data_IF_771620669978
#
_entry.id   IF_771620669978
#
_cell.length_a   1.000
_cell.length_b   1.000
_cell.length_c   1.000
_cell.angle_alpha   90.00
_cell.angle_beta   90.00
_cell.angle_gamma   90.00
#
_symmetry.space_group_name_H-M   'P 1'
#
loop_
_entity.id
_entity.type
_entity.pdbx_description
1 polymer ?
#
# COMPACT_ATOMS: atom_id res chain seq x y z
N UNK A 1 -23.35 -16.27 -32.44
CA UNK A 1 -22.79 -16.23 -31.28
C UNK A 1 -23.59 -15.26 -30.39
N UNK A 2 -23.94 -15.53 -28.95
CA UNK A 2 -24.59 -14.30 -28.48
C UNK A 2 -23.59 -12.44 -28.36
N UNK A 3 -22.49 -12.94 -28.74
CA UNK A 3 -21.48 -12.21 -29.21
C UNK A 3 -21.40 -11.68 -29.97
N UNK A 4 -21.47 -12.28 -31.27
CA UNK A 4 -21.69 -11.34 -33.27
C UNK A 4 -23.05 -10.91 -32.85
N UNK A 5 -24.11 -11.10 -32.26
CA UNK A 5 -25.19 -10.87 -32.21
C UNK A 5 -25.27 -9.07 -31.55
N UNK A 6 -24.29 -8.84 -30.12
CA UNK A 6 -24.30 -7.95 -29.81
C UNK A 6 -23.23 -6.80 -30.61
N UNK A 7 -22.54 -7.34 -31.23
CA UNK A 7 -21.70 -7.09 -31.61
C UNK A 7 -22.14 -6.25 -33.42
N UNK A 8 -23.12 -6.97 -33.51
CA UNK A 8 -23.37 -6.26 -34.93
C UNK A 8 -24.77 -5.25 -34.72
N UNK A 9 -25.34 -5.60 -33.42
CA UNK A 9 -26.25 -4.57 -33.28
C UNK A 9 -25.10 -2.73 -32.65
N UNK A 10 -24.72 -3.05 -31.94
CA UNK A 10 -23.21 -2.33 -31.55
C UNK A 10 -22.73 -1.64 -32.67
N UNK A 11 -21.97 -2.11 -33.76
CA UNK A 11 -21.30 -1.39 -34.57
C UNK A 11 -22.85 -0.85 -35.71
N UNK A 12 -23.26 -1.16 -35.65
CA UNK A 12 -24.78 -0.76 -36.28
C UNK A 12 -24.75 0.29 -35.91
N UNK A 13 -25.28 0.62 -34.58
CA UNK A 13 -25.29 2.17 -33.36
C UNK A 13 -24.42 2.76 -33.59
N UNK A 14 -23.34 2.54 -33.85
CA UNK A 14 -21.93 3.11 -33.52
C UNK A 14 -22.14 4.05 -34.95
N UNK A 15 -21.97 3.18 -36.36
CA UNK A 15 -22.29 3.62 -38.07
C UNK A 15 -23.58 4.87 -37.55
N UNK A 16 -24.51 4.64 -37.18
CA UNK A 16 -25.37 5.51 -37.41
C UNK A 16 -25.45 6.78 -36.76
N UNK A 17 -24.61 6.94 -35.83
CA UNK A 17 -24.33 8.41 -34.32
C UNK A 17 -22.87 8.88 -35.49
N UNK A 18 -22.53 7.95 -36.37
CA UNK A 18 -21.45 9.16 -36.95
C UNK A 18 -20.19 8.51 -36.63
N UNK A 19 -19.94 7.31 -35.38
CA UNK A 19 -18.85 6.83 -34.72
C UNK A 19 -18.39 5.52 -35.99
N UNK A 20 -17.30 6.23 -37.26
CA UNK A 20 -17.29 4.73 -38.17
C UNK A 20 -15.96 3.96 -37.82
N UNK A 21 -14.90 4.96 -36.98
CA UNK A 21 -13.54 4.70 -36.49
C UNK A 21 -13.82 3.69 -35.34
N UNK A 22 -14.59 3.77 -34.56
CA UNK A 22 -15.18 3.07 -33.34
C UNK A 22 -15.83 1.53 -33.27
N UNK A 23 -16.78 1.81 -34.32
CA UNK A 23 -17.24 0.44 -35.13
C UNK A 23 -16.44 -0.22 -35.95
N UNK A 24 -15.80 0.18 -36.68
CA UNK A 24 -14.96 -0.77 -37.53
C UNK A 24 -13.21 -1.10 -36.16
N UNK A 25 -12.78 -0.47 -35.36
CA UNK A 25 -11.78 -0.86 -34.45
C UNK A 25 -12.32 -1.92 -33.43
N UNK A 26 -13.81 -1.64 -32.78
CA UNK A 26 -14.52 -2.58 -32.25
C UNK A 26 -15.23 -4.21 -33.14
N UNK A 27 -15.51 -4.01 -34.24
CA UNK A 27 -15.59 -5.20 -35.06
C UNK A 27 -14.14 -6.01 -35.64
N UNK A 28 -13.13 -5.26 -35.89
CA UNK A 28 -11.71 -6.10 -36.18
C UNK A 28 -11.50 -6.23 -34.67
N UNK A 29 -11.43 -6.14 -33.28
CA UNK A 29 -11.28 -6.71 -32.39
C UNK A 29 -11.74 -7.69 -31.78
N UNK A 30 -13.07 -7.49 -31.40
CA UNK A 30 -13.94 -8.90 -31.08
C UNK A 30 -14.03 -10.02 -32.28
N UNK A 31 -14.05 -9.77 -33.65
CA UNK A 31 -14.02 -10.90 -34.51
C UNK A 31 -12.48 -11.69 -34.02
N UNK A 32 -11.20 -10.86 -34.02
CA UNK A 32 -10.18 -11.49 -33.73
C UNK A 32 -10.41 -12.41 -32.17
N UNK A 33 -11.20 -11.89 -31.13
CA UNK A 33 -11.53 -11.97 -30.12
C UNK A 33 -12.25 -13.57 -30.08
N UNK A 34 -13.08 -13.38 -31.01
CA UNK A 34 -14.23 -14.74 -31.30
C UNK A 34 -13.26 -15.67 -31.92
N UNK A 35 -12.36 -15.39 -33.05
CA UNK A 35 -11.30 -16.33 -33.59
C UNK A 35 -10.56 -17.09 -32.81
N UNK A 36 -10.04 -16.43 -31.57
CA UNK A 36 -9.00 -16.62 -30.77
C UNK A 36 -9.91 -17.84 -29.96
N UNK A 37 -10.65 -17.33 -29.33
CA UNK A 37 -12.08 -18.40 -28.63
C UNK A 37 -12.25 -19.45 -29.21
N UNK A 38 -12.49 -19.28 -30.69
CA UNK A 38 -13.25 -20.59 -30.99
C UNK A 38 -11.94 -21.58 -31.83
N UNK A 39 -10.80 -21.37 -31.62
CA UNK A 39 -9.68 -22.12 -32.15
C UNK A 39 -8.82 -22.19 -30.99
N UNK A 40 -8.51 -21.44 -29.98
CA UNK A 40 -7.58 -22.16 -29.08
C UNK A 40 -8.41 -22.08 -27.45
N UNK A 41 -9.82 -21.92 -27.54
CA UNK A 41 -10.60 -22.18 -26.38
C UNK A 41 -10.24 -20.47 -25.35
N UNK A 42 -9.01 -19.71 -25.76
CA UNK A 42 -9.13 -18.47 -25.18
C UNK A 42 -8.38 -17.11 -25.80
N UNK A 43 -8.93 -16.17 -25.31
CA UNK A 43 -8.27 -14.88 -26.09
C UNK A 43 -7.62 -13.81 -25.02
N UNK A 44 -6.86 -12.89 -25.36
CA UNK A 44 -6.28 -11.93 -24.48
C UNK A 44 -8.05 -11.10 -23.62
N UNK A 45 -8.02 -11.11 -22.27
CA UNK A 45 -8.71 -9.98 -21.56
C UNK A 45 -10.96 -11.62 -22.03
N UNK A 46 -10.55 -12.33 -21.50
CA UNK A 46 -11.69 -13.11 -22.05
C UNK A 46 -12.73 -12.49 -20.86
N UNK A 47 -12.52 -12.28 -19.87
CA UNK A 47 -13.39 -11.89 -18.73
C UNK A 47 -13.93 -11.22 -19.33
N UNK A 48 -13.71 -10.27 -20.22
CA UNK A 48 -15.11 -9.19 -20.59
C UNK A 48 -16.20 -9.54 -21.14
N UNK A 49 -16.13 -11.11 -21.72
CA UNK A 49 -16.94 -11.67 -22.19
C UNK A 49 -17.48 -13.04 -21.09
N UNK A 50 -17.07 -12.37 -20.00
CA UNK A 50 -17.71 -13.35 -18.86
C UNK A 50 -19.44 -13.85 -18.77
N UNK A 51 -19.92 -12.70 -19.33
CA UNK A 51 -21.71 -12.66 -19.26
C UNK A 51 -22.01 -14.03 -20.06
N UNK A 52 -21.34 -13.94 -21.38
CA UNK A 52 -21.11 -15.39 -22.35
C UNK A 52 -21.25 -16.70 -21.79
N UNK A 53 -20.31 -16.73 -20.96
CA UNK A 53 -20.06 -18.19 -20.34
C UNK A 53 -20.59 -18.27 -18.96
N UNK A 54 -20.93 -17.66 -18.04
CA UNK A 54 -21.63 -17.68 -16.71
C UNK A 54 -23.25 -18.16 -16.67
N UNK A 55 -23.77 -17.56 -17.40
CA UNK A 55 -25.01 -17.31 -17.78
C UNK A 55 -25.64 -16.45 -16.79
N UNK A 56 -25.41 -15.41 -16.58
CA UNK A 56 -25.14 -14.33 -16.22
C UNK A 56 -26.73 -13.44 -17.15
N UNK A 57 -27.62 -12.83 -16.52
CA UNK A 57 -28.05 -11.73 -17.21
C UNK A 57 -27.62 -9.95 -17.51
N UNK A 58 -27.74 -9.68 -18.04
CA UNK A 58 -26.90 -8.13 -18.28
C UNK A 58 -27.95 -7.22 -17.17
N UNK A 59 -26.89 -6.41 -16.16
CA UNK A 59 -27.03 -6.11 -14.93
C UNK A 59 -26.75 -6.92 -13.57
N UNK A 60 -26.88 -7.92 -13.69
CA UNK A 60 -26.81 -9.40 -12.64
C UNK A 60 -25.10 -9.09 -12.03
N UNK A 61 -25.53 -9.09 -10.42
CA UNK A 61 -24.04 -9.04 -9.80
C UNK A 61 -23.47 -10.56 -10.55
N UNK A 62 -21.80 -9.93 -10.36
CA UNK A 62 -21.08 -11.32 -10.88
C UNK A 62 -20.56 -11.92 -10.24
N UNK A 63 -20.20 -13.07 -9.67
CA UNK A 63 -19.65 -14.30 -9.48
C UNK A 63 -18.26 -13.88 -8.74
N UNK A 64 -18.11 -13.90 -7.38
CA UNK A 64 -16.84 -13.23 -6.95
C UNK A 64 -16.47 -14.31 -5.86
N UNK A 65 -15.57 -14.47 -5.27
CA UNK A 65 -14.69 -15.33 -4.38
C UNK A 65 -15.86 -15.55 -2.79
N UNK A 66 -16.69 -14.45 -2.63
CA UNK A 66 -17.56 -15.03 -1.82
C UNK A 66 -18.78 -15.81 -2.15
N UNK A 67 -18.73 -15.69 -3.24
CA UNK A 67 -19.46 -16.96 -3.73
C UNK A 67 -19.47 -18.54 -3.70
N UNK A 68 -18.08 -18.97 -2.99
CA UNK A 68 -17.20 -19.86 -2.99
C UNK A 68 -17.37 -20.35 -1.60
N UNK A 69 -17.70 -19.44 -0.96
CA UNK A 69 -18.39 -19.49 0.63
C UNK A 69 -19.45 -20.17 1.02
N UNK A 70 -19.28 -20.99 2.22
CA UNK A 70 -20.78 -21.23 2.61
C UNK A 70 -21.22 -20.16 3.43
N UNK A 71 -22.98 -20.10 3.52
CA UNK A 71 -23.63 -19.47 3.68
C UNK A 71 -23.81 -18.87 5.42
N UNK A 72 -22.70 -19.40 5.89
CA UNK A 72 -22.40 -19.01 7.61
C UNK A 72 -20.74 -19.23 7.79
N UNK A 73 -20.20 -18.16 6.48
CA UNK A 73 -18.75 -17.81 6.68
C UNK A 73 -18.49 -16.36 7.51
N UNK A 74 -17.69 -16.42 8.33
CA UNK A 74 -17.38 -15.14 9.10
C UNK A 74 -16.45 -14.25 8.39
N UNK A 75 -16.78 -12.64 8.12
CA UNK A 75 -15.76 -11.81 7.51
C UNK A 75 -15.06 -10.92 8.70
N UNK A 76 -13.81 -11.00 8.19
CA UNK A 76 -12.76 -9.85 8.74
C UNK A 76 -12.50 -9.15 7.94
N UNK A 77 -12.35 -7.76 8.33
CA UNK A 77 -12.52 -6.46 7.45
C UNK A 77 -11.30 -5.70 8.53
N UNK A 78 -10.47 -5.70 8.09
CA UNK A 78 -8.64 -5.61 8.42
C UNK A 78 -8.60 -3.51 7.88
N UNK A 79 -8.46 -3.15 8.96
CA UNK A 79 -8.63 -1.36 8.54
C UNK A 79 -9.79 -1.14 8.38
N UNK A 80 -10.35 -0.96 8.57
CA UNK A 80 -12.32 -1.22 8.10
C UNK A 80 -12.75 0.42 7.69
N UNK A 81 -11.92 1.40 8.05
CA UNK A 81 -12.32 2.65 7.81
C UNK A 81 -11.85 3.40 6.77
N UNK A 82 -10.83 2.38 5.91
CA UNK A 82 -10.04 2.05 4.48
C UNK A 82 -11.20 1.51 3.63
N UNK A 83 -11.33 0.47 4.28
CA UNK A 83 -11.64 -0.53 3.52
C UNK A 83 -13.09 -0.89 2.72
N UNK A 84 -14.03 -0.11 3.99
CA UNK A 84 -15.31 -0.38 3.05
C UNK A 84 -15.61 0.84 2.30
N UNK A 85 -14.61 1.97 2.67
CA UNK A 85 -14.77 3.36 1.53
C UNK A 85 -14.17 3.15 0.08
N UNK A 86 -12.79 1.76 0.56
CA UNK A 86 -12.34 1.25 -0.49
C UNK A 86 -13.52 0.08 -2.25
N UNK A 87 -13.71 -0.11 -1.22
CA UNK A 87 -14.94 -1.67 -1.65
C UNK A 87 -16.25 -0.66 -1.93
N UNK A 88 -16.71 0.15 -1.39
CA UNK A 88 -17.99 0.81 -1.87
C UNK A 88 -17.47 1.83 -3.31
N UNK A 89 -15.82 2.57 -3.12
CA UNK A 89 -15.92 3.33 -4.76
C UNK A 89 -15.28 1.95 -5.11
N UNK A 90 -15.54 0.89 -6.00
CA UNK A 90 -14.39 0.00 -6.84
C UNK A 90 -15.39 0.39 -8.11
N UNK A 91 -16.95 -0.34 -7.89
CA UNK A 91 -17.97 0.01 -8.83
C UNK A 91 -17.79 1.04 -9.76
N UNK A 92 -17.78 2.12 -8.89
CA UNK A 92 -18.10 3.52 -9.66
C UNK A 92 -16.73 3.95 -10.54
N UNK A 93 -15.58 3.35 -9.95
CA UNK A 93 -14.27 3.61 -11.12
C UNK A 93 -13.81 2.49 -11.80
N UNK A 94 -13.93 1.47 -11.83
CA UNK A 94 -14.58 0.44 -13.17
C UNK A 94 -15.33 0.46 -14.07
N UNK A 95 -16.40 1.33 -13.28
CA UNK A 95 -17.63 1.86 -14.50
C UNK A 95 -17.34 2.56 -15.32
N UNK A 96 -16.81 4.06 -14.69
CA UNK A 96 -16.38 5.27 -15.39
C UNK A 96 -14.99 4.81 -16.48
N UNK A 97 -14.11 4.06 -16.12
CA UNK A 97 -12.87 3.27 -16.93
C UNK A 97 -13.49 2.85 -18.11
N UNK A 98 -14.33 1.88 -17.50
CA UNK A 98 -14.90 0.85 -19.32
C UNK A 98 -16.05 2.13 -19.90
N UNK A 99 -16.60 3.02 -19.34
CA UNK A 99 -17.21 4.02 -20.28
C UNK A 99 -16.33 4.31 -21.48
N UNK A 100 -15.35 5.16 -21.11
CA UNK A 100 -14.71 5.39 -22.10
C UNK A 100 -14.11 4.06 -22.82
N UNK A 101 -13.83 3.19 -22.44
CA UNK A 101 -13.13 2.43 -23.23
C UNK A 101 -14.22 1.51 -24.24
N UNK A 102 -15.68 1.31 -23.93
CA UNK A 102 -17.09 0.91 -24.79
C UNK A 102 -17.44 2.34 -25.94
N UNK A 103 -17.31 3.53 -25.51
CA UNK A 103 -17.84 4.64 -26.16
C UNK A 103 -16.43 5.17 -27.43
N UNK A 104 -15.32 3.98 -26.98
CA UNK A 104 -14.33 4.72 -28.47
C UNK A 104 -13.78 3.14 -28.71
N UNK A 105 -15.27 2.38 -28.51
CA UNK A 105 -15.28 1.28 -29.42
C UNK A 105 -13.93 -0.23 -29.20
N UNK A 106 -13.45 0.25 -28.19
CA UNK A 106 -13.02 -0.77 -27.50
C UNK A 106 -12.73 -2.22 -27.12
N UNK A 107 -14.39 -2.22 -26.55
CA UNK A 107 -14.78 -3.36 -26.01
C UNK A 107 -16.74 -2.95 -26.07
N UNK A 108 -17.24 -4.17 -26.21
CA UNK A 108 -19.10 -4.61 -26.26
C UNK A 108 -19.00 -3.66 -24.72
N UNK A 109 -20.72 -3.33 -24.82
CA UNK A 109 -21.35 -3.18 -23.65
C UNK A 109 -21.32 -3.92 -22.68
N UNK A 110 -20.90 -5.27 -22.96
CA UNK A 110 -21.61 -6.33 -22.13
C UNK A 110 -20.12 -6.52 -21.18
N UNK A 111 -19.21 -5.70 -21.54
CA UNK A 111 -17.47 -5.42 -20.49
C UNK A 111 -18.33 -4.81 -19.11
N UNK A 112 -19.33 -4.10 -19.34
CA UNK A 112 -19.91 -3.48 -18.06
C UNK A 112 -20.19 -4.71 -16.90
N UNK A 113 -20.79 -5.88 -17.68
CA UNK A 113 -20.80 -6.79 -16.24
C UNK A 113 -19.97 -7.62 -16.06
N UNK A 114 -18.22 -7.46 -16.65
CA UNK A 114 -17.53 -7.64 -15.60
C UNK A 114 -17.14 -6.81 -14.67
N UNK A 115 -17.40 -6.51 -13.88
CA UNK A 115 -16.90 -5.79 -12.59
C UNK A 115 -16.98 -6.46 -11.15
N UNK A 116 -16.84 -5.54 -10.71
CA UNK A 116 -16.60 -5.44 -8.84
C UNK A 116 -17.99 -5.10 -8.49
N UNK A 117 -18.31 -6.14 -7.56
CA UNK A 117 -19.46 -5.77 -6.40
C UNK A 117 -19.88 -4.03 -6.83
N UNK A 118 -21.05 -4.04 -6.61
CA UNK A 118 -21.18 -2.36 -5.88
C UNK A 118 -21.87 -2.70 -4.77
N UNK A 119 -21.56 -1.68 -3.76
CA UNK A 119 -21.84 -1.20 -1.97
C UNK A 119 -23.38 -2.12 -1.75
N UNK A 120 -24.10 -1.83 -2.68
CA UNK A 120 -25.42 -2.60 -2.36
C UNK A 120 -25.24 -4.54 -2.21
N UNK A 121 -24.63 -4.97 -3.25
CA UNK A 121 -24.55 -6.57 -4.05
C UNK A 121 -23.70 -6.67 -2.82
N UNK A 122 -22.36 -6.04 -2.34
CA UNK A 122 -21.40 -6.40 -1.43
C UNK A 122 -22.37 -6.21 0.10
N UNK A 123 -23.05 -5.77 0.47
CA UNK A 123 -23.83 -5.67 1.72
C UNK A 123 -24.63 -7.03 1.68
N UNK A 124 -25.57 -7.47 0.66
CA UNK A 124 -25.84 -8.44 0.88
C UNK A 124 -25.38 -9.74 0.97
N UNK A 125 -24.06 -9.70 0.36
CA UNK A 125 -22.99 -10.93 0.66
C UNK A 125 -22.14 -10.93 1.78
N UNK A 126 -22.26 -9.60 2.21
CA UNK A 126 -21.17 -9.72 4.00
C UNK A 126 -21.55 -10.00 4.96
N UNK A 127 -23.26 -10.39 4.87
CA UNK A 127 -23.38 -11.72 6.26
C UNK A 127 -22.66 -10.95 7.29
N UNK A 128 -22.31 -12.26 8.49
CA UNK A 128 -21.96 -11.61 9.51
C UNK A 128 -20.39 -11.10 9.62
N UNK A 129 -19.75 -10.04 10.58
CA UNK A 129 -18.82 -9.50 9.90
C UNK A 129 -18.23 -8.76 11.47
N UNK A 130 -16.63 -8.56 11.62
CA UNK A 130 -16.07 -7.86 12.53
C UNK A 130 -15.25 -7.12 11.90
N UNK A 131 -15.44 -5.73 12.44
CA UNK A 131 -14.92 -4.94 11.86
C UNK A 131 -13.63 -4.60 12.58
N UNK A 132 -12.11 -4.57 12.14
CA UNK A 132 -10.76 -3.99 12.60
C UNK A 132 -10.67 -3.01 12.12
N UNK A 133 -9.88 -1.98 13.28
CA UNK A 133 -9.84 -0.61 12.99
C UNK A 133 -9.78 0.41 14.55
N UNK A 134 -8.32 0.84 14.32
CA UNK A 134 -7.70 1.28 15.54
C UNK A 134 -8.60 2.67 15.89
N UNK A 135 -9.37 3.13 14.57
CA UNK A 135 -10.29 4.06 14.12
C UNK A 135 -11.38 4.53 13.89
N UNK A 136 -12.36 3.66 13.93
CA UNK A 136 -13.83 2.94 13.34
C UNK A 136 -14.32 4.37 13.04
N UNK A 137 -15.05 4.20 11.70
CA UNK A 137 -15.75 5.81 11.36
C UNK A 137 -17.34 5.38 11.74
N UNK A 138 -17.82 6.16 12.04
CA UNK A 138 -19.05 6.31 12.31
C UNK A 138 -20.45 5.23 11.63
N UNK A 139 -19.88 5.20 10.44
CA UNK A 139 -20.63 4.01 9.73
C UNK A 139 -20.61 2.73 10.00
N UNK A 140 -19.20 2.46 10.47
CA UNK A 140 -18.86 1.09 11.02
C UNK A 140 -19.60 0.97 12.54
N UNK A 141 -19.54 1.75 13.67
CA UNK A 141 -20.06 1.94 14.55
C UNK A 141 -21.50 1.69 14.27
N UNK A 142 -22.26 2.08 13.37
CA UNK A 142 -23.86 1.83 13.43
C UNK A 142 -23.99 0.94 12.93
N UNK A 143 -23.47 0.36 11.70
CA UNK A 143 -23.64 -0.97 11.01
C UNK A 143 -23.53 -2.16 12.59
N UNK A 144 -22.58 -1.84 13.54
CA UNK A 144 -22.38 -3.02 14.28
C UNK A 144 -23.81 -2.66 15.47
N UNK A 145 -24.30 -1.98 15.41
CA UNK A 145 -25.47 -1.67 16.15
C UNK A 145 -24.85 -1.40 17.45
N UNK A 146 -23.61 -0.69 17.44
CA UNK A 146 -22.97 0.11 18.45
C UNK A 146 -22.59 -1.08 19.29
N UNK A 147 -22.43 -1.72 19.26
CA UNK A 147 -21.44 -3.11 19.49
C UNK A 147 -19.53 -2.43 18.99
N UNK A 148 -19.07 -2.22 20.39
CA UNK A 148 -17.76 -1.59 19.91
C UNK A 148 -17.06 -2.71 21.44
N UNK A 149 -15.92 -3.83 21.06
CA UNK A 149 -14.66 -4.37 21.78
C UNK A 149 -13.53 -3.24 21.68
N UNK A 150 -13.38 -3.09 22.52
CA UNK A 150 -11.97 -1.93 22.51
C UNK A 150 -10.63 -3.14 23.44
N UNK A 151 -9.81 -2.96 22.26
CA UNK A 151 -8.60 -3.68 22.61
C UNK A 151 -7.53 -2.85 22.54
N UNK A 152 -7.09 -2.30 24.10
CA UNK A 152 -6.48 -1.28 24.01
C UNK A 152 -5.09 -1.56 25.16
N UNK A 153 -4.84 -2.73 25.23
CA UNK A 153 -3.94 -3.41 25.50
C UNK A 153 -2.61 -4.24 25.02
N UNK A 154 -0.71 -3.80 24.47
CA UNK A 154 -0.20 -4.49 24.16
C UNK A 154 0.29 -5.35 24.83
N UNK A 155 0.66 -6.51 24.26
CA UNK A 155 1.16 -7.60 24.63
C UNK A 155 2.64 -7.33 25.67
N UNK A 156 3.33 -5.91 24.84
CA UNK A 156 4.52 -5.87 25.21
C UNK A 156 4.17 -4.96 26.73
N UNK A 157 3.55 -4.40 27.35
CA UNK A 157 2.59 -3.37 28.11
C UNK A 157 3.57 -1.80 27.40
N UNK A 158 3.89 -2.02 25.67
CA UNK A 158 3.82 -0.19 25.31
C UNK A 158 2.91 0.20 25.51
N UNK A 159 3.19 1.55 25.86
CA UNK A 159 2.00 2.61 26.17
C UNK A 159 2.02 3.60 24.99
N UNK A 160 0.76 4.02 24.98
CA UNK A 160 0.51 5.13 23.39
C UNK A 160 1.33 6.27 23.95
N UNK A 161 1.59 7.11 22.91
CA UNK A 161 3.28 7.86 23.15
C UNK A 161 2.75 9.32 23.86
N UNK A 162 3.42 10.17 24.56
CA UNK A 162 2.91 11.34 24.78
C UNK A 162 2.93 12.33 23.84
N UNK A 163 2.27 13.78 23.87
CA UNK A 163 1.70 14.51 22.86
C UNK A 163 2.35 15.65 23.49
N UNK A 164 3.31 16.69 22.93
CA UNK A 164 3.46 17.60 23.24
C UNK A 164 2.64 18.73 21.69
N UNK A 165 2.63 19.76 22.13
CA UNK A 165 1.58 21.04 21.30
C UNK A 165 2.62 22.26 20.82
N UNK A 166 3.52 22.12 19.98
CA UNK A 166 4.27 23.52 20.70
C UNK A 166 3.91 24.64 18.41
N UNK A 167 3.91 25.85 19.23
CA UNK A 167 3.88 26.75 18.29
C UNK A 167 4.43 26.82 17.09
N UNK A 168 4.03 27.69 15.92
CA UNK A 168 4.41 27.27 14.22
C UNK A 168 5.99 28.31 14.22
N UNK A 169 5.96 29.60 15.47
CA UNK A 169 6.76 29.69 15.47
C UNK A 169 8.65 29.21 15.90
N UNK A 170 9.18 29.98 14.77
CA UNK A 170 10.72 28.43 15.19
C UNK A 170 10.58 27.54 15.18
N UNK A 171 9.99 26.55 14.39
CA UNK A 171 8.81 25.29 14.36
C UNK A 171 10.60 24.88 14.06
N UNK A 172 10.86 24.95 12.47
CA UNK A 172 12.07 24.49 12.28
C UNK A 172 13.36 24.36 12.39
N UNK A 173 13.99 25.23 13.56
CA UNK A 173 15.14 25.25 14.63
C UNK A 173 14.53 24.23 15.15
N UNK A 174 13.49 23.91 16.25
CA UNK A 174 12.89 23.10 17.23
C UNK A 174 13.17 21.75 16.42
N UNK A 175 12.65 21.58 15.16
CA UNK A 175 12.72 20.34 14.76
C UNK A 175 14.18 19.70 14.42
N UNK A 176 14.97 20.45 14.27
CA UNK A 176 16.64 19.87 14.02
C UNK A 176 16.73 19.92 15.64
N UNK A 177 16.34 20.42 16.47
CA UNK A 177 17.40 20.16 17.92
C UNK A 177 16.42 18.93 18.60
N UNK A 178 15.19 18.61 18.34
CA UNK A 178 14.67 17.49 18.62
C UNK A 178 14.94 16.39 17.96
N UNK A 179 15.35 16.39 16.68
CA UNK A 179 15.87 15.55 15.81
C UNK A 179 17.12 14.77 16.26
N UNK A 180 18.21 16.30 16.76
CA UNK A 180 19.30 16.06 16.97
C UNK A 180 19.26 15.24 18.14
N UNK A 181 18.93 15.39 19.52
CA UNK A 181 18.57 14.80 20.67
C UNK A 181 18.49 13.11 20.60
N UNK A 182 17.24 12.86 19.65
CA UNK A 182 16.81 11.24 19.15
C UNK A 182 18.17 10.69 18.07
N UNK A 183 18.89 11.63 17.76
CA UNK A 183 19.90 10.50 17.08
C UNK A 183 21.36 10.49 17.65
N UNK A 184 21.49 11.28 19.00
CA UNK A 184 22.31 10.64 19.72
C UNK A 184 21.42 9.60 20.95
N UNK A 185 20.67 9.39 20.82
CA UNK A 185 19.68 8.12 21.31
C UNK A 185 19.90 6.87 20.35
N UNK A 186 20.61 7.10 19.52
CA UNK A 186 20.36 6.13 18.23
C UNK A 186 18.76 5.88 17.74
N UNK A 187 17.80 6.71 18.16
CA UNK A 187 16.40 6.69 17.63
C UNK A 187 16.05 7.20 15.98
N UNK A 188 14.85 7.05 16.03
CA UNK A 188 14.52 7.32 14.10
C UNK A 188 13.56 8.83 14.35
N UNK A 189 13.22 9.24 13.43
CA UNK A 189 12.36 10.21 13.61
C UNK A 189 11.67 10.10 12.59
N UNK A 190 10.13 10.38 12.77
CA UNK A 190 9.14 10.66 11.32
C UNK A 190 8.58 11.83 11.53
N UNK A 191 8.72 12.62 9.99
CA UNK A 191 7.80 14.16 10.07
C UNK A 191 7.16 13.94 9.17
N UNK A 192 5.63 14.44 9.08
CA UNK A 192 4.52 14.71 8.58
C UNK A 192 4.47 16.04 7.92
N UNK A 193 4.62 16.39 6.42
CA UNK A 193 4.29 17.68 6.36
C UNK A 193 2.72 17.04 5.56
N UNK A 194 2.49 18.50 4.92
CA UNK A 194 0.94 18.44 4.11
C UNK A 194 1.28 18.81 2.90
N UNK A 195 2.34 19.15 2.02
CA UNK A 195 2.33 18.93 0.63
C UNK A 195 3.75 18.74 0.33
N UNK A 196 3.99 18.28 -0.80
CA UNK A 196 5.38 17.74 -1.49
C UNK A 196 6.42 18.64 -1.46
N UNK A 197 6.35 20.19 -1.88
CA UNK A 197 7.10 20.74 -1.68
C UNK A 197 7.46 21.06 -0.37
N UNK A 198 6.78 20.88 0.74
CA UNK A 198 7.34 21.55 1.86
C UNK A 198 7.99 20.26 2.34
N UNK A 199 7.83 19.01 1.55
CA UNK A 199 8.65 17.99 2.14
C UNK A 199 10.15 17.80 1.61
N UNK A 200 10.40 18.08 0.41
CA UNK A 200 11.12 18.36 -0.41
C UNK A 200 12.16 19.64 0.27
N UNK A 201 11.55 20.60 0.26
CA UNK A 201 12.11 21.68 0.82
C UNK A 201 12.69 21.17 2.42
N UNK A 202 12.01 20.99 3.16
CA UNK A 202 12.33 20.37 4.48
C UNK A 202 13.26 19.49 4.55
N UNK A 203 13.56 18.51 3.46
CA UNK A 203 14.67 17.17 3.21
C UNK A 203 15.55 18.00 3.10
N UNK A 204 15.56 18.86 2.04
CA UNK A 204 17.24 19.67 1.34
C UNK A 204 17.39 20.30 2.64
N UNK A 205 16.89 20.95 3.33
CA UNK A 205 17.30 21.38 4.49
C UNK A 205 17.67 20.64 5.51
N UNK A 206 16.80 19.86 6.19
CA UNK A 206 17.83 19.29 7.19
C UNK A 206 19.17 18.18 6.92
N UNK A 207 19.43 17.60 4.88
CA UNK A 207 19.97 17.87 4.80
C UNK A 207 21.80 18.43 4.48
N UNK A 208 21.39 19.62 4.24
CA UNK A 208 22.43 20.73 4.64
C UNK A 208 22.94 21.39 5.59
N UNK A 209 22.07 20.89 6.61
CA UNK A 209 22.45 20.42 8.14
C UNK A 209 22.90 19.38 8.77
N UNK A 210 23.68 18.61 7.68
CA UNK A 210 24.24 17.52 7.83
C UNK A 210 23.80 16.03 8.77
N UNK A 211 21.89 16.59 8.29
CA UNK A 211 21.48 15.02 9.00
C UNK A 211 21.06 14.03 7.86
N UNK A 212 20.89 12.66 7.99
CA UNK A 212 20.90 11.57 7.28
C UNK A 212 19.21 11.75 7.19
N UNK A 213 18.65 12.49 5.96
CA UNK A 213 16.93 12.04 5.74
C UNK A 213 16.57 11.52 4.56
N UNK A 214 16.15 11.20 4.49
CA UNK A 214 15.14 10.47 3.15
C UNK A 214 13.72 10.62 2.94
N UNK A 215 13.28 11.13 1.98
CA UNK A 215 12.03 11.49 1.91
C UNK A 215 11.08 10.44 1.10
N UNK A 216 9.89 10.23 1.53
CA UNK A 216 8.79 9.81 1.35
C UNK A 216 7.63 9.90 0.25
N UNK A 217 7.17 9.97 -1.00
CA UNK A 217 6.27 10.58 -1.47
C UNK A 217 5.13 9.31 -2.22
N UNK A 218 4.04 9.87 -2.95
CA UNK A 218 2.92 8.72 -3.19
C UNK A 218 3.44 8.27 -4.54
N UNK A 219 4.52 8.36 -5.24
CA UNK A 219 4.82 8.06 -6.54
C UNK A 219 6.52 7.30 -6.59
N UNK A 220 6.72 7.01 -5.19
CA UNK A 220 7.40 6.21 -5.04
C UNK A 220 7.00 4.64 -5.47
N UNK A 221 8.13 3.69 -6.03
CA UNK A 221 8.07 2.16 -6.21
C UNK A 221 7.52 1.77 -4.89
N UNK A 222 6.66 0.20 -5.15
CA UNK A 222 6.99 -0.20 -3.91
C UNK A 222 8.24 -1.06 -3.49
N UNK A 223 8.96 -0.90 -4.53
CA UNK A 223 10.36 -1.84 -3.96
C UNK A 223 11.36 -0.75 -3.16
N UNK A 224 11.01 0.17 -3.96
CA UNK A 224 12.14 1.34 -3.50
C UNK A 224 11.58 1.84 -1.84
N UNK A 225 10.00 1.88 -1.94
CA UNK A 225 9.71 2.34 -0.66
C UNK A 225 10.09 1.55 0.55
N UNK A 226 10.50 0.14 0.29
CA UNK A 226 10.60 -1.07 1.31
C UNK A 226 12.12 -0.83 1.72
N UNK A 227 13.22 -0.37 0.48
CA UNK A 227 14.32 -0.06 0.59
C UNK A 227 14.71 0.88 1.59
N UNK A 228 14.02 2.52 1.10
CA UNK A 228 13.75 3.55 2.18
C UNK A 228 13.70 3.11 3.85
N UNK A 229 12.25 2.28 3.60
CA UNK A 229 12.17 1.82 5.09
C UNK A 229 13.29 0.75 6.16
N UNK A 230 13.60 0.03 5.53
CA UNK A 230 15.00 -0.79 5.39
C UNK A 230 15.97 0.14 5.99
N UNK A 231 16.72 0.83 4.85
CA UNK A 231 17.91 1.66 5.09
C UNK A 231 17.68 3.05 6.58
N UNK A 232 16.41 2.95 7.13
CA UNK A 232 15.83 3.79 8.21
C UNK A 232 16.27 3.05 9.33
N UNK A 233 15.57 1.67 8.98
CA UNK A 233 15.68 0.32 10.49
C UNK A 233 17.40 0.37 10.49
N UNK A 234 18.25 0.49 9.38
CA UNK A 234 19.60 0.15 9.05
C UNK A 234 20.11 1.22 9.62
N UNK A 235 19.93 2.33 10.01
CA UNK A 235 20.59 3.72 10.43
C UNK A 235 21.22 4.41 9.30
N UNK A 236 21.02 3.61 7.95
CA UNK A 236 21.73 4.97 7.02
C UNK A 236 20.86 5.90 6.77
N UNK A 237 19.67 6.10 7.34
CA UNK A 237 18.78 7.06 7.65
C UNK A 237 18.31 7.70 8.79
N UNK A 238 18.20 8.34 9.61
CA UNK A 238 17.87 8.83 11.19
C UNK A 238 15.98 9.49 11.13
N UNK A 239 16.11 10.47 9.70
CA UNK A 239 14.82 10.72 9.67
C UNK A 239 14.17 10.20 8.39
N UNK A 240 12.89 9.74 8.11
CA UNK A 240 12.20 10.14 7.39
C UNK A 240 11.03 11.06 7.57
N UNK A 241 10.82 12.07 6.08
CA UNK A 241 9.89 13.10 5.79
C UNK A 241 8.68 12.52 4.85
N UNK A 242 8.03 13.25 5.34
CA UNK A 242 6.47 12.39 4.18
C UNK A 242 5.32 12.73 4.14
N UNK A 243 4.52 12.85 3.48
CA UNK A 243 2.97 14.01 3.55
C UNK A 243 1.95 12.48 4.09
N UNK A 244 1.56 11.15 3.58
CA UNK A 244 1.15 10.67 4.08
C UNK A 244 2.20 9.34 3.96
N UNK A 245 2.07 9.14 5.60
CA UNK A 245 3.26 7.99 6.13
C UNK A 245 2.01 6.89 6.49
N UNK A 246 0.78 7.10 6.66
CA UNK A 246 0.00 5.91 6.57
C UNK A 246 -0.15 5.27 6.14
N UNK A 247 0.34 4.77 4.95
CA UNK A 247 0.25 3.35 4.47
C UNK A 247 0.62 2.35 5.57
N UNK A 248 -0.23 1.13 5.07
CA UNK A 248 0.21 -0.33 5.79
C UNK A 248 1.63 -0.59 5.64
N UNK A 249 2.01 -1.64 6.84
CA UNK A 249 3.28 -1.94 6.55
C UNK A 249 4.56 -1.47 7.30
N UNK A 250 3.90 0.25 7.47
CA UNK A 250 5.22 0.72 8.46
C UNK A 250 5.51 0.30 9.88
N UNK A 251 6.31 -0.98 9.73
CA UNK A 251 6.79 -1.56 11.81
C UNK A 251 8.11 -0.78 11.62
N UNK A 252 8.15 0.38 12.84
CA UNK A 252 9.70 0.82 12.98
C UNK A 252 9.58 0.95 14.47
N UNK A 253 10.10 0.03 15.13
CA UNK A 253 10.14 0.07 16.48
C UNK A 253 11.04 1.38 17.12
N UNK A 254 11.90 1.22 15.85
CA UNK A 254 13.09 1.92 16.03
C UNK A 254 12.57 3.29 16.05
N UNK A 255 11.44 4.11 15.76
CA UNK A 255 11.03 5.41 15.64
C UNK A 255 10.30 5.63 16.98
N UNK A 256 11.14 6.47 17.68
CA UNK A 256 10.58 7.08 19.34
C UNK A 256 10.30 8.39 19.03
N UNK A 257 9.94 9.49 18.17
CA UNK A 257 9.86 10.69 17.63
C UNK A 257 8.76 10.78 16.90
N UNK A 258 7.78 11.27 16.20
CA UNK A 258 6.81 11.31 15.17
C UNK A 258 6.47 13.09 15.32
N UNK A 259 6.87 13.73 14.30
CA UNK A 259 6.43 15.06 13.87
C UNK A 259 5.38 15.79 13.01
N UNK A 260 4.66 16.11 13.74
CA UNK A 260 3.21 16.44 12.59
C UNK A 260 3.52 18.15 12.67
N UNK A 261 4.04 18.75 11.33
CA UNK A 261 3.96 20.00 10.85
C UNK A 261 2.33 20.64 10.52
N UNK A 262 2.29 21.83 10.67
CA UNK A 262 0.52 21.99 10.30
C UNK A 262 -0.40 21.38 10.85
N UNK A 263 -0.15 20.80 12.09
CA UNK A 263 -1.21 20.04 12.60
C UNK A 263 -2.55 20.43 12.77
N UNK A 264 -2.63 22.17 13.04
CA UNK A 264 -4.13 22.94 13.13
C UNK A 264 -4.53 23.09 11.62
N UNK A 265 -3.75 22.73 10.10
CA UNK A 265 -4.93 22.57 9.06
C UNK A 265 -5.51 21.68 8.63
N UNK A 266 -6.68 22.08 9.05
CA UNK A 266 -7.47 20.63 8.53
C UNK A 266 -7.59 19.89 6.96
N UNK A 267 -8.31 18.83 7.31
CA UNK A 267 -8.32 18.25 5.98
C UNK A 267 -8.04 16.69 6.43
N UNK A 268 -7.79 15.97 4.62
CA UNK A 268 -7.85 14.54 4.82
C UNK A 268 -6.90 14.55 5.62
N UNK A 269 -5.58 14.55 5.95
CA UNK A 269 -4.15 14.44 6.29
C UNK A 269 -3.85 14.69 8.28
N UNK A 270 -5.29 15.53 8.05
CA UNK A 270 -5.08 16.30 9.69
C UNK A 270 -6.61 15.85 10.66
N UNK A 271 -7.19 15.00 9.65
CA UNK A 271 -8.68 14.28 10.48
C UNK A 271 -8.19 13.73 11.60
N UNK A 272 -9.22 13.68 12.11
CA UNK A 272 -9.68 12.83 13.63
C UNK A 272 -8.65 11.39 13.56
N UNK A 273 -9.06 10.78 12.28
CA UNK A 273 -8.52 9.80 11.99
C UNK A 273 -6.86 9.20 12.14
N UNK A 274 -7.04 10.20 11.14
CA UNK A 274 -5.11 10.30 10.35
C UNK A 274 -4.44 10.96 11.31
N UNK A 275 -4.47 11.51 12.17
CA UNK A 275 -4.00 12.28 13.60
C UNK A 275 -3.76 11.19 14.52
N UNK A 276 -5.14 10.50 14.74
CA UNK A 276 -4.72 9.19 15.52
C UNK A 276 -3.86 8.03 15.10
N UNK A 277 -3.89 7.71 13.74
CA UNK A 277 -2.88 6.75 12.85
C UNK A 277 -1.47 7.42 12.90
N UNK A 278 -1.61 8.45 12.96
CA UNK A 278 0.05 8.94 12.77
C UNK A 278 1.05 8.96 13.73
N UNK A 279 0.26 9.05 15.58
CA UNK A 279 0.27 9.52 16.42
C UNK A 279 0.89 7.93 17.28
N UNK A 280 -0.47 6.87 15.97
CA UNK A 280 0.17 5.41 16.80
C UNK A 280 1.42 4.91 16.21
N UNK A 281 1.89 5.30 15.37
CA UNK A 281 3.28 5.25 14.97
C UNK A 281 4.77 5.20 15.96
N UNK A 282 4.64 6.27 16.76
CA UNK A 282 5.39 6.07 17.98
C UNK A 282 5.38 5.24 19.17
N UNK A 283 3.89 4.69 19.02
CA UNK A 283 3.73 3.72 19.89
C UNK A 283 4.00 2.56 19.79
N UNK A 284 5.33 2.00 19.01
CA UNK A 284 6.16 0.72 18.94
C UNK A 284 7.73 0.70 19.76
N UNK A 285 7.77 2.31 20.52
CA UNK A 285 9.08 2.11 20.57
C UNK A 285 8.76 2.93 22.41
N UNK A 286 9.30 2.23 23.21
CA UNK A 286 9.18 2.90 25.10
C UNK A 286 9.45 4.23 25.48
N UNK A 287 10.08 4.87 24.57
CA UNK A 287 10.39 6.34 24.40
C UNK A 287 9.23 7.17 23.50
N UNK A 288 8.16 6.42 23.37
CA UNK A 288 7.65 7.09 21.93
C UNK A 288 6.85 8.32 22.28
N UNK A 289 7.20 9.39 21.82
CA UNK A 289 6.34 10.76 21.89
C UNK A 289 6.40 11.14 20.67
N UNK A 290 5.47 12.47 20.01
CA UNK A 290 4.84 12.82 19.49
C UNK A 290 4.98 14.66 19.52
N UNK A 291 5.20 15.47 18.79
CA UNK A 291 5.37 16.81 18.45
C UNK A 291 4.42 17.07 17.57
N UNK A 292 3.52 18.37 17.90
CA UNK A 292 2.14 18.36 17.31
C UNK A 292 2.48 20.36 16.78
N UNK A 293 2.73 20.43 15.73
CA UNK A 293 3.30 21.61 15.40
C UNK A 293 2.03 22.58 14.87
N UNK A 294 1.47 23.68 15.61
CA UNK A 294 0.18 23.98 15.33
C UNK A 294 0.33 25.79 16.14
N UNK A 295 -0.91 26.59 15.89
CA UNK A 295 -0.62 27.68 16.71
C UNK A 295 -2.37 27.72 16.83
N UNK A 296 -3.12 27.01 16.93
CA UNK A 296 -4.63 26.34 17.63
C UNK A 296 -4.94 25.28 17.62
N UNK A 297 -5.55 24.87 18.79
CA UNK A 297 -6.08 23.85 18.63
C UNK A 297 -7.30 23.53 17.99
N UNK A 298 -7.21 22.05 16.70
CA UNK A 298 -8.42 22.12 15.99
C UNK A 298 -9.44 20.77 16.46
N UNK A 299 -11.10 20.69 16.32
CA UNK A 299 -11.52 19.86 16.91
C UNK A 299 -10.77 18.29 16.44
N UNK A 300 -10.47 18.31 15.54
CA UNK A 300 -9.69 16.85 15.31
C UNK A 300 -8.29 16.31 16.21
N UNK A 301 -7.33 17.79 16.50
CA UNK A 301 -6.51 17.70 17.25
C UNK A 301 -6.72 17.25 18.44
N UNK A 302 -7.75 17.97 19.35
CA UNK A 302 -8.49 17.74 20.27
C UNK A 302 -9.15 16.52 20.65
N UNK A 303 -9.83 15.90 20.13
CA UNK A 303 -9.99 14.35 19.88
C UNK A 303 -8.90 13.29 19.60
N UNK A 304 -7.78 13.47 19.12
CA UNK A 304 -6.59 12.56 19.04
C UNK A 304 -5.61 13.05 20.09
N UNK A 305 -6.01 13.94 20.67
CA UNK A 305 -4.96 13.98 22.21
C UNK A 305 -5.57 13.49 23.06
N UNK A 306 -6.98 13.55 23.37
CA UNK A 306 -7.72 13.09 24.39
C UNK A 306 -7.98 11.60 24.50
N UNK A 307 -8.14 11.42 22.95
CA UNK A 307 -7.90 9.46 22.77
C UNK A 307 -6.82 8.85 23.35
N UNK A 308 -5.72 9.37 22.94
CA UNK A 308 -4.25 8.85 22.83
C UNK A 308 -4.15 8.88 24.56
N UNK A 309 -4.67 10.42 25.16
CA UNK A 309 -4.10 10.23 26.85
C UNK A 309 -5.38 9.10 27.62
N UNK A 310 -6.75 8.83 27.19
CA UNK A 310 -7.33 8.30 27.88
C UNK A 310 -6.72 6.84 27.66
N UNK A 311 -6.22 6.43 26.41
CA UNK A 311 -5.81 4.85 26.19
C UNK A 311 -4.35 4.57 27.01
N UNK A 312 -3.14 5.89 26.78
CA UNK A 312 -2.09 6.02 27.83
C UNK A 312 -2.34 5.19 29.40
N UNK A 313 -3.10 6.20 30.09
CA UNK A 313 -4.19 6.49 31.57
C UNK A 313 -4.47 4.56 31.62
N UNK A 314 -4.95 3.94 30.54
CA UNK A 314 -5.54 2.51 30.79
C UNK A 314 -4.35 2.04 30.98
N UNK A 315 -3.90 2.00 30.04
CA UNK A 315 -2.43 0.91 29.85
C UNK A 315 -1.60 0.98 30.96
N UNK A 316 -1.15 2.43 31.50
CA UNK A 316 0.13 2.48 32.38
C UNK A 316 -1.12 1.99 34.46
N UNK A 317 -2.44 2.10 34.03
CA UNK A 317 -3.24 1.26 35.50
C UNK A 317 -3.04 -0.18 34.90
N UNK A 318 -3.25 -0.56 33.82
CA UNK A 318 -3.23 -2.43 33.48
C UNK A 318 -1.68 -2.90 33.63
N UNK A 319 -0.60 -2.21 33.45
CA UNK A 319 0.71 -2.57 33.53
C UNK A 319 1.25 -2.49 34.99
N UNK A 320 0.44 -1.61 35.84
CA UNK A 320 1.24 -1.45 37.42
C UNK A 320 0.13 -2.77 37.98
N UNK A 321 -1.09 -2.76 37.92
CA UNK A 321 -1.67 -3.86 38.34
C UNK A 321 -1.41 -5.34 37.95
N UNK A 322 -0.85 -5.75 36.48
CA UNK A 322 -0.38 -7.00 36.46
C UNK A 322 1.24 -7.20 36.36
N UNK A 323 2.04 -5.65 36.87
CA UNK A 323 3.38 -5.75 36.84
C UNK A 323 4.20 -6.23 36.12
N UNK A 324 3.61 -5.55 34.79
CA UNK A 324 4.35 -5.76 33.47
C UNK A 324 4.81 -4.21 33.13
N UNK A 325 6.36 -4.46 32.90
CA UNK A 325 7.26 -3.49 32.28
C UNK A 325 7.02 -2.99 30.89
N UNK A 326 7.02 -1.94 30.58
CA UNK A 326 6.89 -2.05 29.07
C UNK A 326 8.28 -2.09 28.23
N UNK A 327 8.00 -2.68 27.21
CA UNK A 327 9.33 -2.99 26.77
C UNK A 327 9.42 -3.17 25.08
N UNK A 328 10.46 -2.40 24.07
CA UNK A 328 10.12 -2.21 22.94
C UNK A 328 10.78 -3.65 22.27
N UNK A 329 9.73 -3.56 21.18
CA UNK A 329 9.85 -5.40 20.10
C UNK A 329 11.08 -5.06 19.48
N UNK A 330 12.18 -6.10 19.62
CA UNK A 330 13.26 -5.76 18.40
C UNK A 330 12.94 -7.17 17.63
N UNK A 331 12.54 -6.76 16.14
CA UNK A 331 12.37 -7.36 14.82
C UNK A 331 13.59 -7.39 14.61
N UNK A 332 13.74 -9.06 13.63
CA UNK A 332 15.01 -8.85 12.69
C UNK A 332 14.48 -7.77 11.60
N UNK A 333 16.16 -7.22 11.12
CA UNK A 333 15.73 -6.47 9.55
C UNK A 333 16.03 -7.59 8.68
N UNK A 334 14.66 -8.13 7.68
CA UNK A 334 14.75 -8.49 6.50
C UNK A 334 15.76 -8.23 5.80
N UNK A 335 16.89 -9.51 5.04
CA UNK A 335 17.77 -9.07 3.65
C UNK A 335 16.88 -8.37 2.33
N UNK A 336 17.18 -7.45 2.23
CA UNK A 336 17.34 -6.86 0.73
C UNK A 336 16.60 -7.86 -0.30
N UNK A 337 15.29 -7.33 -0.30
CA UNK A 337 14.85 -7.84 -2.32
C UNK A 337 15.67 -7.61 -3.30
N UNK A 338 16.67 -6.50 -3.06
CA UNK A 338 17.57 -5.80 -4.10
C UNK A 338 18.85 -6.98 -4.00
N UNK A 339 18.90 -7.76 -4.41
CA UNK A 339 20.70 -8.64 -3.98
C UNK A 339 21.42 -7.51 -3.90
N UNK A 340 22.60 -6.88 -3.65
CA UNK A 340 23.37 -5.76 -3.47
C UNK A 340 24.29 -6.18 -4.79
N UNK A 341 24.23 -5.78 -5.77
CA UNK A 341 24.69 -5.49 -7.01
C UNK A 341 26.64 -4.81 -6.60
N UNK A 342 26.94 -4.44 -5.73
CA UNK A 342 28.02 -3.63 -5.43
C UNK A 342 28.63 -3.94 -4.04
N UNK A 343 29.16 -5.18 -3.59
CA UNK A 343 29.83 -5.01 -2.82
C UNK A 343 30.27 -6.42 -2.95
N UNK A 344 31.30 -7.44 -3.84
CA UNK A 344 32.78 -7.84 -3.23
C UNK A 344 33.12 -8.35 -4.55
N UNK A 345 34.36 -7.47 -5.41
CA UNK A 345 34.90 -7.89 -6.57
C UNK A 345 36.01 -8.28 -5.58
N UNK A 346 36.41 -9.43 -4.56
CA UNK A 346 37.31 -10.17 -3.97
C UNK A 346 36.73 -11.31 -3.67
N UNK A 347 37.13 -12.22 -3.91
CA UNK A 347 37.29 -14.12 -3.44
C UNK A 347 35.84 -14.59 -3.96
N UNK A 348 35.47 -14.49 -5.22
CA UNK A 348 34.31 -15.11 -5.75
C UNK A 348 35.15 -16.79 -6.73
N UNK A 349 36.36 -16.55 -6.76
CA UNK A 349 37.45 -17.99 -7.29
C UNK A 349 37.39 -19.26 -6.33
N UNK A 350 37.02 -18.83 -5.08
CA UNK A 350 37.45 -20.47 -4.19
C UNK A 350 35.80 -21.09 -3.50
N UNK A 351 34.52 -20.50 -4.17
CA UNK A 351 33.40 -21.40 -3.90
C UNK A 351 32.74 -22.03 -4.69
N UNK A 352 32.98 -22.19 -6.10
CA UNK A 352 32.01 -22.49 -7.20
C UNK A 352 32.42 -23.90 -7.38
N UNK A 353 33.47 -25.07 -6.41
CA UNK A 353 34.08 -25.92 -6.46
C UNK A 353 32.92 -26.81 -5.29
N UNK A 354 32.10 -26.05 -4.40
CA UNK A 354 31.54 -26.70 -3.08
C UNK A 354 30.13 -26.73 -3.30
N UNK A 355 29.73 -26.17 -4.50
CA UNK A 355 28.27 -26.26 -4.52
C UNK A 355 27.70 -27.24 -5.38
N UNK A 356 26.73 -28.06 -4.62
CA UNK A 356 25.85 -28.98 -4.68
C UNK A 356 25.20 -28.63 -5.93
N UNK A 357 25.22 -30.18 -6.47
CA UNK A 357 24.41 -29.99 -8.15
C UNK A 357 22.79 -29.51 -8.19
N UNK A 358 21.98 -29.65 -6.92
CA UNK A 358 21.37 -28.47 -6.76
C UNK A 358 21.31 -27.06 -7.43
N UNK A 359 22.56 -26.54 -5.92
CA UNK A 359 22.65 -25.18 -5.99
C UNK A 359 23.21 -24.68 -7.52
N UNK A 360 23.99 -25.13 -7.95
CA UNK A 360 24.59 -24.91 -9.48
C UNK A 360 23.43 -24.63 -10.26
N UNK A 361 22.04 -25.86 -10.22
CA UNK A 361 20.89 -25.45 -11.49
C UNK A 361 20.15 -24.36 -10.90
N UNK A 362 19.90 -23.74 -9.78
CA UNK A 362 19.38 -23.17 -9.36
C UNK A 362 19.81 -21.67 -9.71
N UNK A 363 21.27 -21.70 -9.50
CA UNK A 363 22.40 -20.37 -10.18
C UNK A 363 22.35 -20.23 -11.80
N UNK A 364 22.42 -21.24 -12.15
CA UNK A 364 22.20 -21.03 -13.86
C UNK A 364 20.83 -20.73 -14.53
N UNK A 365 19.66 -21.00 -13.74
CA UNK A 365 18.10 -20.56 -13.72
C UNK A 365 17.83 -19.24 -13.89
N UNK A 366 18.39 -18.73 -12.54
CA UNK A 366 18.78 -17.33 -12.43
C UNK A 366 19.68 -16.19 -13.17
N UNK A 367 20.97 -16.66 -13.93
CA UNK A 367 21.66 -16.45 -14.26
C UNK A 367 21.40 -16.42 -16.24
N UNK A 368 20.23 -17.08 -16.17
CA UNK A 368 19.61 -16.82 -18.11
C UNK A 368 18.68 -16.33 -17.47
N UNK A 369 17.84 -15.62 -16.05
CA UNK A 369 16.60 -15.14 -15.90
C UNK A 369 17.68 -13.47 -16.42
N UNK A 370 18.55 -13.18 -15.90
CA UNK A 370 19.19 -12.25 -15.89
C UNK A 370 19.76 -11.92 -17.06
N UNK A 371 20.30 -12.89 -17.55
CA UNK A 371 20.87 -12.77 -19.14
C UNK A 371 19.67 -12.08 -19.80
N UNK A 372 18.83 -12.74 -20.00
CA UNK A 372 17.53 -12.28 -21.00
C UNK A 372 16.98 -11.37 -20.53
N UNK A 373 16.94 -10.58 -19.44
CA UNK A 373 16.75 -9.23 -18.90
C UNK A 373 17.68 -8.47 -19.41
N UNK A 374 19.02 -8.78 -19.06
CA UNK A 374 20.05 -8.01 -19.65
C UNK A 374 20.00 -7.45 -21.53
N UNK A 375 19.28 -8.91 -22.55
CA UNK A 375 18.98 -9.31 -23.48
C UNK A 375 18.07 -7.89 -23.80
N UNK A 376 16.81 -8.37 -23.16
CA UNK A 376 15.62 -7.44 -23.44
C UNK A 376 15.70 -5.97 -23.62
N UNK A 377 16.90 -5.43 -22.66
CA UNK A 377 17.33 -4.14 -21.87
C UNK A 377 18.54 -3.24 -23.19
N UNK A 378 18.58 -4.22 -24.09
CA UNK A 378 19.93 -3.95 -24.82
C UNK A 378 21.46 -4.19 -24.19
N UNK A 379 21.63 -4.49 -23.25
CA UNK A 379 23.16 -4.70 -22.45
C UNK A 379 23.65 -6.06 -22.87
N UNK A 380 23.95 -5.99 -24.53
CA UNK A 380 24.66 -6.61 -24.60
C UNK A 380 25.82 -7.52 -24.19
N UNK A 381 27.00 -6.65 -23.77
CA UNK A 381 28.08 -7.31 -23.20
C UNK A 381 27.93 -7.68 -21.11
N UNK A 382 26.61 -7.18 -20.77
CA UNK A 382 26.35 -7.95 -19.37
C UNK A 382 25.61 -9.29 -19.70
N UNK A 383 24.60 -9.23 -21.08
CA UNK A 383 24.38 -10.57 -21.96
C UNK A 383 25.73 -11.40 -21.91
N UNK A 384 26.44 -11.12 -22.07
CA UNK A 384 27.77 -12.09 -22.77
C UNK A 384 28.12 -12.56 -21.38
N UNK A 385 28.51 -11.75 -20.38
CA UNK A 385 29.02 -12.19 -19.42
C UNK A 385 28.17 -13.31 -18.50
N UNK A 386 26.79 -13.12 -18.64
CA UNK A 386 26.27 -13.50 -17.52
C UNK A 386 25.97 -15.37 -18.56
N UNK A 387 26.31 -15.05 -19.84
CA UNK A 387 25.88 -16.10 -20.78
C UNK A 387 27.16 -17.28 -20.57
N UNK A 388 28.77 -16.16 -20.39
CA UNK A 388 29.86 -17.25 -20.10
C UNK A 388 29.72 -17.45 -18.89
N UNK A 389 29.61 -17.36 -17.39
CA UNK A 389 29.21 -17.88 -16.29
C UNK A 389 28.00 -18.85 -16.16
N UNK A 390 27.99 -19.03 -16.96
CA UNK A 390 26.48 -20.15 -17.12
C UNK A 390 27.17 -21.28 -17.92
N UNK A 391 27.96 -21.03 -18.85
CA UNK A 391 29.02 -21.63 -19.25
C UNK A 391 30.18 -22.37 -18.64
N UNK A 392 30.26 -21.79 -18.25
CA UNK A 392 31.92 -22.81 -16.48
C UNK A 392 30.96 -23.40 -15.76
N UNK A 393 29.96 -22.54 -15.38
CA UNK A 393 28.85 -23.50 -14.22
C UNK A 393 28.06 -24.73 -14.74
N UNK A 394 28.54 -25.12 -16.06
CA UNK A 394 27.69 -26.17 -16.97
C UNK A 394 28.38 -27.56 -17.23
N UNK A 395 29.58 -27.31 -16.83
CA UNK A 395 31.20 -27.72 -16.71
C UNK A 395 31.44 -28.66 -15.22
#
# INVERSE_FOLDING_TARGET
TNIENDLKKRTAFLRNIGKEVEAQRLEQKTNYDIEMMTQVGYCKSMENYSIYFDGRKVGQPPFTLLDYFPDDYLMFIDESHITIPQVAGMYNGDRARKTNLIEHGFRLPTAYDNRPLNFEEYRKKQRESIYYSATPDEWEIIDSNNTVVELLTRPTGLLDPQIDVRKTENQIDDVINEVRKNIENKQRVLITTLTKRMAEDLTSYLQEFGLKVAYLHSDIDTVERVEILRNLRLGEFDVLVGINLLREGIDLPEVSLVIILDADKEGFLRSKTSLVQTIGRAARHVEGRVIMYADTITQSMQYAIDETNRRRKYQEKYNIKNGITPTSIIKGIRDSLVEKEDMDKRDLDFEVEKLSQKQKKMLIKDLRSKMLLAADNLQFEKASEYRDKIKELSI
#
